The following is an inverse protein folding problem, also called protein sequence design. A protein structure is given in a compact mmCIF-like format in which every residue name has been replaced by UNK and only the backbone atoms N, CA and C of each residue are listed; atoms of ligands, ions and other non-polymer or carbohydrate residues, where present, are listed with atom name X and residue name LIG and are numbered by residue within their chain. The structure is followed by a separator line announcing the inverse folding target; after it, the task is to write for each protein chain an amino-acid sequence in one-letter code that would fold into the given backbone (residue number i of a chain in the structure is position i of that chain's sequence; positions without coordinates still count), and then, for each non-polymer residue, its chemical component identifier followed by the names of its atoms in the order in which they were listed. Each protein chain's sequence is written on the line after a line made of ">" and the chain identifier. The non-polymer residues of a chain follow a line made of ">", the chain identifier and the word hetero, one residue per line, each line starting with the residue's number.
data_IF_157955786757
#
_entry.id   IF_157955786757
#
_cell.length_a   1.000
_cell.length_b   1.000
_cell.length_c   1.000
_cell.angle_alpha   90.00
_cell.angle_beta   90.00
_cell.angle_gamma   90.00
#
_symmetry.space_group_name_H-M   'P 1'
#
loop_
_entity.id
_entity.type
_entity.pdbx_description
1 polymer ?
#
# COMPACT_ATOMS: atom_id res chain seq x y z
N UNK A 1 15.16 -11.79 19.37
CA UNK A 1 14.66 -10.14 18.74
C UNK A 1 16.14 -8.82 18.87
N UNK A 2 16.51 -8.59 16.96
CA UNK A 2 17.67 -7.67 17.03
C UNK A 2 17.01 -6.23 17.50
N UNK A 3 17.86 -5.44 18.57
CA UNK A 3 17.76 -4.48 18.28
C UNK A 3 18.36 -3.31 17.79
N UNK A 4 19.34 -3.96 16.47
CA UNK A 4 20.56 -3.42 15.42
C UNK A 4 19.95 -2.23 15.06
N UNK A 5 20.50 -1.05 14.95
CA UNK A 5 19.73 0.38 14.47
C UNK A 5 19.74 0.34 13.01
N UNK A 6 20.55 -0.89 12.13
CA UNK A 6 21.07 -0.58 11.32
C UNK A 6 20.18 -1.98 10.59
N UNK A 7 19.25 -2.77 11.08
CA UNK A 7 18.74 -3.71 10.58
C UNK A 7 17.36 -2.97 10.00
N UNK A 8 16.86 -3.37 8.56
CA UNK A 8 15.44 -2.40 8.04
C UNK A 8 14.28 -2.61 9.10
N UNK A 9 14.20 -3.86 9.20
CA UNK A 9 13.27 -4.19 10.08
C UNK A 9 13.26 -5.22 11.17
N UNK A 10 12.86 -4.29 12.57
CA UNK A 10 12.88 -4.92 13.79
C UNK A 10 11.81 -5.58 13.94
N UNK A 11 11.37 -6.12 14.98
CA UNK A 11 10.29 -6.47 15.66
C UNK A 11 9.94 -5.57 16.15
N UNK A 12 10.36 -3.93 17.27
CA UNK A 12 9.89 -3.17 17.45
C UNK A 12 9.80 -1.76 16.48
N UNK A 13 10.44 -1.80 15.56
CA UNK A 13 10.21 -0.97 14.61
C UNK A 13 8.79 -1.61 13.80
N UNK A 14 8.45 -2.69 13.58
CA UNK A 14 7.25 -2.83 12.99
C UNK A 14 5.86 -2.63 14.03
N UNK A 15 6.89 -3.39 15.47
CA UNK A 15 4.93 -3.04 16.53
C UNK A 15 4.90 -1.92 16.97
N UNK A 16 5.81 -1.23 16.96
CA UNK A 16 5.89 0.48 16.91
C UNK A 16 4.99 1.12 16.35
N UNK A 17 6.08 1.06 14.58
CA UNK A 17 5.79 1.82 13.86
C UNK A 17 4.71 1.94 13.03
N UNK A 18 4.54 0.09 13.04
CA UNK A 18 3.39 0.09 11.98
C UNK A 18 2.04 0.07 12.99
N UNK A 19 1.68 -0.02 14.50
CA UNK A 19 0.75 -0.05 15.02
C UNK A 19 0.04 2.12 14.80
N UNK A 20 1.37 2.89 14.72
CA UNK A 20 1.09 4.43 15.02
C UNK A 20 0.95 4.45 13.59
N UNK A 21 1.06 3.85 12.68
CA UNK A 21 0.87 3.87 11.04
C UNK A 21 -0.64 3.39 11.10
N UNK A 22 -1.06 2.40 11.34
CA UNK A 22 -2.39 1.81 11.23
C UNK A 22 -3.58 2.99 12.34
N UNK A 23 -3.35 2.95 13.39
CA UNK A 23 -3.59 4.30 13.93
C UNK A 23 -4.04 5.39 13.41
N UNK A 24 -2.91 5.93 12.61
CA UNK A 24 -2.87 7.00 12.05
C UNK A 24 -3.67 6.67 10.87
N UNK A 25 -3.88 5.37 10.34
CA UNK A 25 -4.42 5.74 9.12
C UNK A 25 -5.90 5.51 9.50
N UNK A 26 -6.32 4.99 10.45
CA UNK A 26 -7.68 5.19 10.66
C UNK A 26 -8.13 6.20 11.66
N UNK A 27 -7.49 7.08 11.95
CA UNK A 27 -7.70 8.32 12.29
C UNK A 27 -7.86 9.46 11.91
N UNK A 28 -7.27 9.43 10.95
CA UNK A 28 -6.66 10.84 10.34
C UNK A 28 -7.13 10.80 8.43
N UNK A 29 -7.18 9.54 8.52
CA UNK A 29 -7.36 9.70 6.08
C UNK A 29 -9.11 9.53 6.16
N UNK A 30 -9.41 11.12 5.55
CA UNK A 30 -10.51 11.29 4.86
C UNK A 30 -11.40 10.11 4.42
N UNK A 31 -10.70 9.17 4.16
CA UNK A 31 -11.54 7.42 3.84
C UNK A 31 -12.30 7.09 4.66
N UNK A 32 -11.71 7.36 6.04
CA UNK A 32 -11.84 6.51 7.34
C UNK A 32 -13.70 7.83 7.86
N UNK A 33 -12.93 8.69 8.20
CA UNK A 33 -13.73 9.91 8.75
C UNK A 33 -15.11 9.66 7.49
N UNK A 34 -15.18 9.39 6.65
CA UNK A 34 -16.23 9.78 5.53
C UNK A 34 -17.09 7.86 6.11
N UNK A 35 -16.12 6.76 5.99
CA UNK A 35 -17.12 5.89 6.12
C UNK A 35 -17.76 5.70 7.13
N UNK A 36 -17.34 6.40 8.78
CA UNK A 36 -17.65 6.27 10.03
C UNK A 36 -18.95 7.95 10.16
N UNK A 37 -19.08 8.82 9.51
CA UNK A 37 -19.91 9.85 8.76
C UNK A 37 -21.43 8.91 8.00
N UNK A 38 -21.03 7.98 7.38
CA UNK A 38 -22.17 7.03 6.83
C UNK A 38 -23.17 6.45 7.87
N UNK A 39 -22.48 6.28 9.06
CA UNK A 39 -23.22 5.18 10.01
C UNK A 39 -24.07 6.07 10.86
N UNK A 40 -25.47 5.90 11.16
CA UNK A 40 -26.51 6.36 11.88
C UNK A 40 -25.90 6.48 13.32
N UNK A 41 -25.55 6.15 14.01
CA UNK A 41 -24.82 5.93 15.63
C UNK A 41 -23.39 5.79 15.70
N UNK A 42 -23.07 6.09 17.05
CA UNK A 42 -21.53 6.49 17.04
C UNK A 42 -21.64 5.03 17.21
N UNK A 43 -22.24 4.35 18.09
CA UNK A 43 -22.07 3.03 18.54
C UNK A 43 -21.86 1.99 17.29
N UNK A 44 -22.92 2.35 16.52
CA UNK A 44 -22.52 1.50 15.24
C UNK A 44 -20.70 1.44 14.31
N UNK A 45 -20.29 2.95 14.48
CA UNK A 45 -19.70 3.17 13.94
C UNK A 45 -18.23 2.24 14.85
N UNK A 46 -17.88 2.54 15.66
CA UNK A 46 -17.19 1.60 17.02
C UNK A 46 -17.51 0.03 16.43
N UNK A 47 -18.21 -0.32 16.14
CA UNK A 47 -18.71 -1.66 15.59
C UNK A 47 -17.96 -1.80 14.77
N UNK A 48 -18.74 -1.05 13.41
CA UNK A 48 -17.83 -1.13 12.02
C UNK A 48 -16.04 -0.68 12.33
N UNK A 49 -15.57 -0.45 12.94
CA UNK A 49 -13.95 0.25 13.60
C UNK A 49 -13.82 -1.30 13.87
N UNK A 50 -13.94 -1.85 14.97
CA UNK A 50 -13.76 -2.83 15.39
C UNK A 50 -13.41 -4.31 14.54
N UNK A 51 -14.80 -4.59 13.53
CA UNK A 51 -14.73 -5.50 12.46
C UNK A 51 -13.63 -4.84 11.82
N UNK A 52 -13.66 -4.03 11.20
CA UNK A 52 -12.79 -3.86 10.03
C UNK A 52 -11.07 -4.17 10.43
N UNK A 53 -10.69 -3.71 11.90
CA UNK A 53 -9.76 -3.95 12.74
C UNK A 53 -9.47 -5.41 12.60
N UNK A 54 -10.64 -6.21 13.20
CA UNK A 54 -10.42 -7.81 12.97
C UNK A 54 -9.97 -7.74 11.73
N UNK A 55 -10.87 -7.41 10.78
CA UNK A 55 -10.89 -8.26 8.97
C UNK A 55 -9.32 -7.92 8.50
N UNK A 56 -8.67 -6.60 8.98
CA UNK A 56 -6.98 -6.23 8.41
C UNK A 56 -6.27 -7.47 9.24
N UNK A 57 -6.19 -7.83 10.54
CA UNK A 57 -5.50 -8.77 11.51
C UNK A 57 -6.13 -9.88 10.87
N UNK A 58 -6.92 -10.35 10.53
CA UNK A 58 -7.06 -11.73 9.77
C UNK A 58 -6.61 -11.85 8.34
N UNK A 59 -6.54 -10.57 7.68
CA UNK A 59 -6.33 -10.27 6.50
C UNK A 59 -4.47 -10.33 6.40
N UNK A 60 -3.82 -10.68 7.58
CA UNK A 60 -2.61 -10.04 7.49
C UNK A 60 -1.75 -11.42 7.92
N UNK A 61 -2.79 -12.38 9.21
CA UNK A 61 -2.72 -13.97 8.98
C UNK A 61 -2.28 -14.71 7.80
N UNK A 62 -3.75 -14.40 6.65
CA UNK A 62 -3.62 -15.09 5.64
C UNK A 62 -2.45 -14.71 4.85
N UNK A 63 -2.11 -13.30 4.26
CA UNK A 63 -0.96 -13.09 3.80
C UNK A 63 0.38 -13.86 4.58
N UNK A 64 0.04 -13.37 5.62
CA UNK A 64 1.76 -14.30 6.06
C UNK A 64 1.64 -16.23 6.20
N UNK A 65 0.27 -16.47 5.97
CA UNK A 65 0.18 -17.98 5.50
C UNK A 65 0.75 -18.22 4.37
N UNK A 66 0.52 -17.40 3.23
CA UNK A 66 0.67 -17.25 1.63
C UNK A 66 2.32 -17.35 1.64
N UNK A 67 2.80 -16.40 2.54
CA UNK A 67 4.44 -16.28 2.71
C UNK A 67 4.80 -17.42 3.07
N UNK A 68 4.79 -18.38 3.77
CA UNK A 68 5.45 -19.40 4.45
C UNK A 68 5.37 -20.49 3.35
N UNK A 69 3.79 -20.60 2.38
CA UNK A 69 4.19 -21.58 1.20
C UNK A 69 4.61 -21.03 -0.13
N UNK A 70 4.57 -19.99 0.08
CA UNK A 70 5.99 -19.32 -1.06
C UNK A 70 7.35 -19.58 -0.68
N UNK A 71 7.50 -19.47 0.59
CA UNK A 71 8.68 -20.03 1.03
C UNK A 71 9.45 -21.49 0.52
N UNK A 72 8.18 -22.46 1.29
CA UNK A 72 8.33 -23.74 1.03
C UNK A 72 8.22 -24.17 -0.64
N UNK A 73 7.76 -23.72 -1.14
CA UNK A 73 7.56 -24.00 -2.73
C UNK A 73 8.93 -23.45 -3.33
N UNK A 74 9.39 -22.28 -3.05
CA UNK A 74 11.03 -21.82 -3.80
C UNK A 74 12.26 -21.66 -2.71
N UNK A 75 11.73 -22.54 -1.81
CA UNK A 75 12.99 -22.95 -0.71
C UNK A 75 14.54 -23.34 -1.27
N UNK A 76 14.50 -23.95 -2.87
CA UNK A 76 15.36 -24.59 -3.19
C UNK A 76 15.65 -24.08 -4.78
N UNK A 77 14.34 -23.23 -5.15
CA UNK A 77 14.32 -22.64 -6.08
C UNK A 77 14.10 -21.10 -6.37
N UNK A 78 15.25 -19.75 -6.44
CA UNK A 78 14.82 -18.60 -6.72
C UNK A 78 14.55 -18.28 -7.70
N UNK A 79 13.21 -18.01 -8.01
CA UNK A 79 12.72 -17.78 -9.34
C UNK A 79 13.35 -16.02 -9.70
N UNK A 80 13.97 -15.78 -9.19
CA UNK A 80 14.54 -14.10 -9.54
C UNK A 80 16.04 -14.35 -9.96
N UNK A 81 17.01 -15.21 -9.25
CA UNK A 81 17.81 -15.65 -9.70
C UNK A 81 17.88 -16.10 -10.70
N UNK A 82 16.92 -17.49 -10.91
CA UNK A 82 16.93 -18.25 -11.92
C UNK A 82 16.28 -17.22 -13.36
N UNK A 83 16.50 -16.06 -13.58
CA UNK A 83 15.83 -15.30 -14.61
C UNK A 83 14.39 -15.25 -15.29
N UNK A 84 13.17 -16.05 -13.98
CA UNK A 84 12.20 -16.65 -14.30
C UNK A 84 11.21 -15.21 -14.50
N UNK A 85 11.50 -14.54 -13.21
CA UNK A 85 11.07 -12.99 -12.91
C UNK A 85 12.04 -12.25 -13.23
N UNK A 86 12.14 -10.57 -13.79
CA UNK A 86 12.11 -9.33 -13.70
C UNK A 86 12.29 -8.84 -12.11
N UNK A 87 11.34 -8.55 -11.14
CA UNK A 87 10.72 -7.51 -10.18
C UNK A 87 10.56 -8.88 -9.14
N UNK A 88 10.21 -8.65 -7.82
CA UNK A 88 10.25 -9.20 -6.82
C UNK A 88 8.41 -9.33 -6.87
N UNK A 89 8.17 -8.30 -6.93
CA UNK A 89 6.74 -8.31 -7.16
C UNK A 89 5.55 -9.41 -8.06
N UNK A 90 6.57 -9.69 -8.66
CA UNK A 90 5.64 -10.88 -9.89
C UNK A 90 5.90 -12.29 -9.34
N UNK A 91 6.36 -12.52 -8.29
CA UNK A 91 6.63 -13.62 -7.63
C UNK A 91 5.09 -14.55 -7.09
N UNK A 92 4.21 -13.44 -6.90
CA UNK A 92 2.59 -13.98 -6.42
C UNK A 92 1.73 -14.42 -7.58
N UNK A 93 1.83 -13.87 -8.93
CA UNK A 93 1.29 -14.16 -10.04
C UNK A 93 2.10 -15.65 -10.69
N UNK A 94 3.12 -15.35 -10.59
CA UNK A 94 4.42 -16.54 -11.07
C UNK A 94 3.68 -17.60 -10.20
N UNK A 95 3.66 -17.81 -9.09
CA UNK A 95 2.97 -18.99 -7.95
C UNK A 95 1.67 -19.43 -8.51
N UNK A 96 0.87 -18.46 -9.08
CA UNK A 96 -0.85 -18.81 -9.13
C UNK A 96 -1.15 -19.72 -10.29
N UNK A 97 0.17 -18.61 -11.16
CA UNK A 97 -0.15 -19.51 -13.07
C UNK A 97 0.77 -20.86 -12.45
N UNK A 98 1.62 -21.09 -12.11
CA UNK A 98 2.29 -22.28 -11.80
C UNK A 98 1.39 -23.46 -11.14
N UNK A 99 0.47 -23.02 -10.30
CA UNK A 99 0.21 -23.76 -9.35
C UNK A 99 -1.30 -24.24 -10.01
N UNK A 100 -1.79 -23.30 -10.07
CA UNK A 100 -3.36 -23.60 -11.08
C UNK A 100 -3.49 -23.49 -12.43
N UNK A 101 -2.46 -23.78 -13.21
CA UNK A 101 -2.46 -23.77 -14.52
C UNK A 101 -3.41 -25.22 -15.00
N UNK A 102 -3.77 -25.93 -13.85
CA UNK A 102 -4.75 -27.02 -14.33
C UNK A 102 -6.09 -27.12 -13.84
N UNK A 103 -6.62 -26.05 -13.15
CA UNK A 103 -7.71 -25.72 -13.43
C UNK A 103 -7.81 -23.90 -13.82
N UNK A 104 -8.68 -24.71 -15.18
CA UNK A 104 -8.91 -23.57 -15.90
C UNK A 104 -10.11 -22.37 -15.03
N UNK A 105 -9.65 -21.04 -15.28
CA UNK A 105 -10.33 -19.99 -14.59
C UNK A 105 -10.11 -19.52 -13.35
N UNK A 106 -9.26 -20.13 -12.29
CA UNK A 106 -8.93 -19.92 -11.20
C UNK A 106 -7.75 -18.93 -11.03
N UNK A 107 -7.03 -19.17 -12.26
CA UNK A 107 -5.66 -17.95 -12.43
C UNK A 107 -6.48 -16.13 -12.79
N UNK A 108 -7.75 -16.43 -13.78
CA UNK A 108 -8.31 -15.85 -14.14
C UNK A 108 -9.39 -15.15 -13.08
N UNK A 109 -9.66 -15.40 -11.96
CA UNK A 109 -10.31 -15.44 -10.67
C UNK A 109 -9.37 -14.31 -10.14
N UNK A 110 -8.75 -15.23 -9.41
CA UNK A 110 -6.87 -14.57 -9.03
C UNK A 110 -6.74 -13.08 -9.26
N UNK A 111 -6.67 -13.11 -10.82
CA UNK A 111 -6.11 -11.49 -11.58
C UNK A 111 -7.36 -10.58 -11.59
N UNK A 112 -8.71 -10.97 -11.45
CA UNK A 112 -9.63 -10.14 -11.10
C UNK A 112 -10.08 -9.28 -9.87
N UNK A 113 -9.62 -10.73 -8.94
CA UNK A 113 -9.54 -10.26 -7.65
C UNK A 113 -8.91 -9.43 -7.49
N UNK A 114 -6.92 -9.32 -7.29
CA UNK A 114 -6.79 -8.17 -7.60
C UNK A 114 -6.66 -6.77 -7.99
N UNK A 115 -7.47 -7.06 -9.41
CA UNK A 115 -7.77 -5.66 -9.85
C UNK A 115 -8.77 -5.68 -9.28
N UNK A 116 -9.99 -5.90 -8.74
CA UNK A 116 -10.69 -5.26 -8.06
C UNK A 116 -10.24 -4.66 -6.19
N UNK A 117 -9.29 -5.46 -6.04
CA UNK A 117 -9.14 -4.63 -4.84
C UNK A 117 -8.35 -3.66 -4.60
N UNK A 118 -7.93 -3.68 -5.75
CA UNK A 118 -7.36 -2.23 -5.94
C UNK A 118 -7.66 -0.96 -6.38
N UNK A 119 -8.63 -1.66 -7.30
CA UNK A 119 -9.68 -0.27 -7.84
C UNK A 119 -10.57 0.39 -6.81
N UNK A 120 -10.74 -0.94 -5.72
CA UNK A 120 -11.51 0.17 -4.69
C UNK A 120 -11.01 0.67 -4.22
N UNK A 121 -9.72 0.70 -4.08
CA UNK A 121 -8.66 1.22 -2.90
C UNK A 121 -8.53 2.72 -4.01
N UNK A 122 -7.89 2.89 -4.71
CA UNK A 122 -7.85 3.87 -5.96
C UNK A 122 -8.89 4.64 -5.91
N UNK A 123 -10.15 3.88 -6.20
CA UNK A 123 -11.52 5.05 -6.33
C UNK A 123 -11.75 5.43 -5.15
N UNK A 124 -11.77 5.03 -3.38
CA UNK A 124 -12.05 5.63 -2.35
C UNK A 124 -10.90 6.78 -2.22
N UNK A 125 -9.40 6.67 -2.48
CA UNK A 125 -8.99 7.64 -2.29
C UNK A 125 -9.13 8.75 -3.22
N UNK A 126 -9.46 8.70 -4.45
CA UNK A 126 -9.60 9.79 -5.37
C UNK A 126 -11.18 10.06 -4.97
N UNK A 127 -12.29 9.72 -4.73
CA UNK A 127 -13.41 10.42 -3.99
C UNK A 127 -13.07 11.10 -2.97
N UNK A 128 -12.07 10.79 -2.05
CA UNK A 128 -11.74 11.62 -0.62
C UNK A 128 -10.33 12.59 -0.89
N UNK A 129 -9.84 12.88 -2.07
CA UNK A 129 -9.28 13.65 -2.47
C UNK A 129 -10.33 14.79 -3.10
N UNK A 130 -11.16 14.39 -4.12
CA UNK A 130 -11.99 15.03 -4.22
C UNK A 130 -12.84 15.86 -3.23
N UNK A 131 -13.56 15.52 -2.40
CA UNK A 131 -13.85 15.97 -1.32
C UNK A 131 -13.18 16.61 -0.31
N UNK A 132 -12.35 16.93 0.09
CA UNK A 132 -11.06 17.61 0.83
C UNK A 132 -11.00 18.45 0.06
N UNK A 133 -10.52 18.48 -1.53
CA UNK A 133 -10.12 19.73 -1.98
C UNK A 133 -11.64 20.19 -2.47
N UNK A 134 -12.76 19.99 -2.65
CA UNK A 134 -14.05 20.72 -2.50
C UNK A 134 -14.58 21.45 -1.44
N UNK A 135 -14.65 20.47 0.17
CA UNK A 135 -14.93 21.69 1.61
C UNK A 135 -13.70 22.35 1.83
N UNK A 136 -12.36 21.61 1.80
CA UNK A 136 -11.23 22.28 2.52
C UNK A 136 -10.71 23.48 1.72
N UNK A 137 -10.76 22.83 0.26
CA UNK A 137 -10.21 24.34 -0.60
C UNK A 137 -11.10 25.39 -0.99
N UNK A 138 -12.14 24.70 -1.29
CA UNK A 138 -13.21 25.67 -2.60
C UNK A 138 -14.29 26.19 -1.48
N UNK A 139 -14.99 25.68 -0.21
CA UNK A 139 -16.09 25.83 0.41
C UNK A 139 -15.54 26.99 1.29
N UNK A 140 -14.22 26.67 2.12
CA UNK A 140 -13.38 26.71 3.40
C UNK A 140 -12.77 27.81 2.80
N UNK A 141 -11.42 27.58 1.95
CA UNK A 141 -10.53 28.75 1.98
C UNK A 141 -11.24 29.92 0.92
N UNK A 142 -11.31 29.11 0.06
CA UNK A 142 -12.08 30.46 -1.32
C UNK A 142 -13.80 31.22 -1.23
N UNK A 143 -13.89 30.14 0.33
CA UNK A 143 -15.03 31.11 0.97
C UNK A 143 -16.57 30.93 0.03
N UNK A 144 -16.58 30.22 -0.92
CA UNK A 144 -17.25 29.73 -1.84
C UNK A 144 -18.85 29.18 -1.52
N UNK A 145 -19.29 29.13 -0.56
CA UNK A 145 -19.78 29.04 0.90
C UNK A 145 -21.26 28.32 0.08
N UNK A 146 -22.07 29.35 -0.76
CA UNK A 146 -23.10 28.55 -1.46
C UNK A 146 -23.34 28.65 -2.92
N UNK A 147 -22.94 27.19 -3.14
CA UNK A 147 -22.66 26.50 -3.88
C UNK A 147 -24.44 25.32 -4.07
N UNK A 148 -25.26 25.23 -5.23
CA UNK A 148 -26.61 24.39 -5.40
C UNK A 148 -25.67 22.81 -5.32
N UNK A 149 -26.30 21.93 -4.64
CA UNK A 149 -26.11 20.59 -4.41
C UNK A 149 -25.52 19.93 -5.92
N UNK A 150 -25.99 20.24 -7.40
CA UNK A 150 -26.14 19.73 -8.03
C UNK A 150 -24.46 20.15 -8.79
N UNK A 151 -24.26 21.28 -8.53
CA UNK A 151 -22.93 21.48 -9.12
C UNK A 151 -21.77 21.53 -8.28
N UNK A 152 -22.11 21.02 -6.73
CA UNK A 152 -21.05 20.45 -6.12
C UNK A 152 -20.71 18.98 -6.57
N UNK A 153 -22.04 18.33 -6.75
CA UNK A 153 -21.81 16.95 -7.50
C UNK A 153 -21.26 17.38 -8.88
N UNK A 154 -21.36 18.09 -9.89
CA UNK A 154 -20.66 17.73 -11.25
C UNK A 154 -19.38 18.08 -10.49
N UNK A 155 -18.76 18.93 -10.04
CA UNK A 155 -17.81 19.78 -9.76
C UNK A 155 -16.77 18.49 -8.98
N UNK A 156 -17.48 17.80 -7.70
CA UNK A 156 -16.99 16.27 -7.46
C UNK A 156 -16.24 15.38 -8.48
N UNK A 157 -17.09 14.76 -9.46
CA UNK A 157 -16.94 14.16 -10.74
C UNK A 157 -15.80 14.64 -11.61
N UNK A 158 -15.94 15.85 -11.61
CA UNK A 158 -14.77 17.01 -13.06
C UNK A 158 -13.64 16.50 -11.73
N UNK A 159 -13.45 16.72 -10.79
CA UNK A 159 -12.03 16.45 -10.13
C UNK A 159 -11.98 15.43 -9.87
N UNK A 160 -12.55 14.23 -9.41
CA UNK A 160 -11.81 12.96 -9.38
C UNK A 160 -12.07 12.43 -10.68
N UNK A 161 -12.17 12.65 -11.93
CA UNK A 161 -11.43 12.57 -13.41
C UNK A 161 -9.94 13.25 -13.39
N UNK A 162 -9.95 14.54 -12.99
CA UNK A 162 -8.11 15.16 -12.96
C UNK A 162 -7.26 14.41 -12.28
N UNK A 163 -7.65 14.29 -10.92
CA UNK A 163 -6.94 13.20 -9.99
C UNK A 163 -7.01 12.09 -10.45
N UNK A 164 -7.81 11.41 -11.37
CA UNK A 164 -7.70 10.19 -11.58
C UNK A 164 -6.71 10.39 -13.11
N UNK A 165 -6.87 10.88 -13.88
CA UNK A 165 -5.65 11.22 -14.66
C UNK A 165 -4.18 11.23 -13.97
N UNK A 166 -4.20 12.36 -12.98
CA UNK A 166 -2.95 12.63 -12.63
C UNK A 166 -2.33 11.48 -12.32
N UNK A 167 -3.25 10.78 -11.09
CA UNK A 167 -2.47 9.38 -10.68
C UNK A 167 -2.04 8.62 -11.69
N UNK A 168 -2.87 8.28 -12.94
CA UNK A 168 -2.45 7.23 -13.86
C UNK A 168 -1.40 8.43 -14.69
N UNK A 169 -0.60 8.85 -14.99
CA UNK A 169 0.33 9.56 -15.06
C UNK A 169 1.16 9.02 -14.13
N UNK A 170 1.18 9.50 -12.93
CA UNK A 170 1.98 9.51 -11.74
C UNK A 170 2.26 8.13 -12.07
N UNK A 171 1.72 6.85 -12.44
CA UNK A 171 1.71 5.52 -12.01
C UNK A 171 3.08 4.88 -13.48
N UNK A 172 2.94 5.56 -14.64
CA UNK A 172 3.60 5.74 -15.65
C UNK A 172 5.17 5.57 -14.87
N UNK A 173 4.96 7.07 -14.30
CA UNK A 173 6.23 7.61 -13.68
C UNK A 173 7.10 6.70 -12.74
N UNK A 174 6.28 5.89 -12.55
CA UNK A 174 6.40 4.78 -11.04
C UNK A 174 7.49 3.79 -11.58
N UNK A 175 7.38 3.44 -12.85
CA UNK A 175 7.87 2.20 -12.95
C UNK A 175 9.36 2.78 -13.92
N UNK A 176 9.90 3.73 -14.00
CA UNK A 176 11.32 4.69 -14.07
C UNK A 176 11.68 4.20 -12.43
N UNK A 177 11.24 4.13 -11.30
CA UNK A 177 11.70 4.08 -9.58
C UNK A 177 12.62 3.06 -9.50
N UNK A 178 12.55 2.01 -10.25
CA UNK A 178 13.33 0.36 -10.04
C UNK A 178 12.64 -0.45 -9.04
N UNK A 179 13.50 -1.03 -8.47
CA UNK A 179 13.11 -2.17 -7.50
C UNK A 179 12.97 -2.56 -5.70
N UNK A 180 12.31 -0.87 -5.83
CA UNK A 180 12.46 -0.21 -4.35
C UNK A 180 10.97 -0.05 -4.25
N UNK A 181 10.16 -0.20 -5.20
CA UNK A 181 8.46 0.91 -4.72
C UNK A 181 8.34 0.61 -3.59
N UNK A 182 7.82 -0.78 -3.20
CA UNK A 182 7.26 -1.09 -2.08
C UNK A 182 7.62 0.19 -0.39
N UNK A 183 8.79 0.31 -0.61
CA UNK A 183 10.10 0.78 0.64
C UNK A 183 9.43 2.08 0.27
N UNK A 184 9.42 3.05 -0.91
CA UNK A 184 9.59 4.30 -1.06
C UNK A 184 8.33 4.60 -1.11
N UNK A 185 7.16 4.07 -1.26
CA UNK A 185 5.37 3.79 -1.18
C UNK A 185 5.48 4.25 0.34
N UNK A 186 5.66 3.39 1.41
CA UNK A 186 5.34 3.09 2.75
C UNK A 186 6.48 4.05 3.47
N UNK A 187 7.27 4.64 2.92
CA UNK A 187 8.21 5.80 3.61
C UNK A 187 7.74 6.98 3.24
N UNK A 188 7.13 7.50 1.74
CA UNK A 188 6.34 8.59 1.86
C UNK A 188 4.96 8.64 2.64
N UNK A 189 3.98 7.81 2.37
CA UNK A 189 2.64 7.71 3.27
C UNK A 189 3.21 7.71 4.71
N UNK A 190 4.10 7.23 5.43
CA UNK A 190 4.71 7.09 6.88
C UNK A 190 4.30 8.91 7.25
N UNK A 191 5.70 9.47 6.44
CA UNK A 191 6.22 10.70 6.52
C UNK A 191 5.46 11.67 6.63
N UNK A 192 4.11 11.65 5.88
CA UNK A 192 2.83 12.64 6.08
C UNK A 192 2.01 12.38 7.05
N UNK A 193 1.52 10.93 7.00
CA UNK A 193 0.38 10.52 7.60
C UNK A 193 1.03 10.27 9.62
N UNK A 194 1.97 10.56 10.13
CA UNK A 194 2.37 10.57 11.12
C UNK A 194 2.69 11.36 12.34
N UNK A 195 3.10 12.44 11.11
CA UNK A 195 3.05 14.23 12.02
C UNK A 195 1.46 14.61 12.18
N UNK A 196 0.63 14.40 11.48
CA UNK A 196 -0.95 14.51 11.19
C UNK A 196 -1.49 13.93 12.81
N UNK A 197 -1.51 12.42 12.77
CA UNK A 197 -1.40 11.95 14.02
C UNK A 197 -1.47 12.68 15.24
N UNK A 198 -0.07 12.73 15.78
CA UNK A 198 0.35 13.67 16.21
C UNK A 198 -0.32 15.03 16.72
N UNK A 199 -0.64 15.71 15.72
CA UNK A 199 -1.31 17.17 15.65
C UNK A 199 -2.70 16.67 16.26
N UNK A 200 -3.21 15.77 15.90
CA UNK A 200 -4.74 14.95 16.54
C UNK A 200 -4.59 14.84 17.98
N UNK A 201 -3.79 14.40 18.22
CA UNK A 201 -2.93 13.55 19.72
C UNK A 201 -3.26 15.20 20.45
N UNK A 202 -2.50 15.96 20.23
CA UNK A 202 -2.03 17.18 20.91
C UNK A 202 -2.71 17.95 20.59
N UNK A 203 -4.09 18.24 19.79
CA UNK A 203 -5.56 19.01 19.81
C UNK A 203 -6.54 18.31 20.78
N UNK A 204 -6.83 16.94 20.84
CA UNK A 204 -7.66 16.28 22.05
C UNK A 204 -6.69 16.61 23.32
N UNK A 205 -5.61 15.91 23.87
CA UNK A 205 -5.25 15.81 25.21
C UNK A 205 -4.77 17.13 25.52
N UNK A 206 -4.11 18.10 24.71
CA UNK A 206 -3.55 20.11 24.93
C UNK A 206 -4.61 20.71 24.82
N UNK A 207 -5.69 21.23 25.22
CA UNK A 207 -6.24 22.13 24.94
C UNK A 207 -5.88 23.68 24.94
N UNK A 208 -4.88 23.66 25.55
CA UNK A 208 -4.41 24.84 26.06
C UNK A 208 -3.14 25.41 24.51
N UNK A 209 -2.89 24.56 23.95
CA UNK A 209 -2.14 24.86 22.70
C UNK A 209 -2.39 25.77 21.29
N UNK A 210 -2.26 26.36 21.34
CA UNK A 210 -2.84 27.63 20.49
C UNK A 210 -2.11 26.81 18.66
N UNK A 211 -3.13 27.36 17.35
CA UNK A 211 -3.00 27.01 16.28
C UNK A 211 -1.45 27.41 15.32
N UNK A 212 -1.09 28.69 16.12
CA UNK A 212 0.30 28.94 16.19
C UNK A 212 1.72 27.80 16.04
N UNK A 213 1.29 27.26 17.02
CA UNK A 213 2.21 26.44 17.69
C UNK A 213 2.25 25.21 17.24
N UNK A 214 0.64 24.90 16.76
CA UNK A 214 0.80 23.79 16.07
C UNK A 214 1.11 23.52 14.23
N UNK A 215 1.11 24.78 13.59
CA UNK A 215 1.73 25.18 12.19
C UNK A 215 3.48 24.84 12.52
N UNK A 216 3.78 25.60 13.91
CA UNK A 216 5.10 25.95 13.44
C UNK A 216 5.66 24.24 14.06
N UNK A 217 5.41 23.38 14.85
CA UNK A 217 5.88 21.80 15.01
C UNK A 217 5.24 21.42 13.69
N UNK A 218 4.03 21.03 13.15
CA UNK A 218 3.86 20.46 11.57
C UNK A 218 5.14 20.31 10.70
N UNK A 219 5.18 21.69 10.19
CA UNK A 219 6.41 22.37 9.38
C UNK A 219 7.72 22.04 9.86
N UNK A 220 8.19 22.28 11.30
CA UNK A 220 9.39 21.33 11.49
C UNK A 220 9.26 20.13 11.83
N UNK A 221 8.75 19.35 11.88
CA UNK A 221 8.45 17.76 11.35
C UNK A 221 8.49 17.49 10.32
N UNK A 222 7.93 17.79 9.02
CA UNK A 222 7.90 17.71 7.64
C UNK A 222 9.17 17.87 7.31
N UNK A 223 9.72 19.30 7.59
CA UNK A 223 11.48 19.71 7.39
C UNK A 223 12.49 18.32 8.01
N UNK A 224 12.18 18.07 9.10
CA UNK A 224 13.34 16.89 9.62
C UNK A 224 12.76 15.92 9.25
N UNK A 225 11.83 15.15 8.68
CA UNK A 225 11.35 13.88 7.68
C UNK A 225 12.03 13.83 6.68
N UNK A 226 11.49 14.88 5.94
CA UNK A 226 12.27 15.24 4.69
C UNK A 226 13.67 15.04 4.37
N UNK A 227 14.52 15.72 5.32
CA UNK A 227 15.56 15.92 5.91
C UNK A 227 16.23 14.23 5.71
N UNK A 228 15.87 13.26 6.98
CA UNK A 228 15.62 12.27 7.14
C UNK A 228 15.65 11.46 5.91
N UNK A 229 14.84 11.33 5.24
CA UNK A 229 14.27 10.56 3.77
C UNK A 229 15.41 10.77 3.02
N UNK A 230 15.36 12.03 2.63
CA UNK A 230 17.06 12.48 1.90
C UNK A 230 18.15 11.67 2.23
N UNK A 231 18.22 11.67 3.21
CA UNK A 231 19.55 11.35 4.05
C UNK A 231 19.40 9.70 3.46
N UNK A 232 18.05 9.19 4.35
CA UNK A 232 17.87 7.55 4.06
C UNK A 232 17.79 6.97 2.51
N UNK A 233 17.59 7.77 1.44
CA UNK A 233 18.01 7.41 0.01
C UNK A 233 19.38 8.14 -0.23
N UNK A 234 20.02 8.54 -0.07
CA UNK A 234 21.62 8.63 -0.36
C UNK A 234 22.00 7.63 0.21
N UNK A 235 22.07 7.02 1.39
CA UNK A 235 22.61 6.16 2.39
C UNK A 235 22.49 5.05 1.81
N UNK A 236 21.03 4.81 1.34
CA UNK A 236 20.77 3.23 0.69
C UNK A 236 21.61 3.06 -0.47
N UNK A 237 22.19 3.53 -1.45
CA UNK A 237 22.46 3.54 -2.17
C UNK A 237 24.15 2.83 -1.89
N UNK A 238 24.11 3.31 -0.85
CA UNK A 238 25.65 2.61 -0.55
C UNK A 238 25.27 1.20 0.21
N UNK A 239 24.71 0.96 0.63
CA UNK A 239 24.30 -0.64 1.31
C UNK A 239 23.65 -1.18 0.62
N UNK A 240 23.39 -1.39 -0.87
CA UNK A 240 22.66 -2.40 -1.49
C UNK A 240 23.02 -3.52 -1.46
N UNK A 241 24.15 -3.59 -1.32
CA UNK A 241 25.31 -5.16 -1.29
C UNK A 241 25.05 -5.92 0.06
N UNK A 242 24.59 -5.63 0.92
CA UNK A 242 24.66 -6.44 2.08
C UNK A 242 23.31 -6.73 2.81
N UNK A 243 22.40 -6.33 3.22
CA UNK A 243 21.21 -6.59 3.69
C UNK A 243 20.38 -7.61 3.07
N UNK A 244 20.89 -8.55 3.33
CA UNK A 244 20.08 -10.10 3.95
C UNK A 244 18.51 -10.42 3.28
N UNK A 245 19.00 -11.23 1.78
CA UNK A 245 18.61 -12.41 1.02
C UNK A 245 19.26 -13.42 2.33
N UNK A 246 18.21 -14.26 2.49
CA UNK A 246 18.98 -15.85 3.07
C UNK A 246 19.68 -16.80 1.86
N UNK A 247 20.39 -17.02 2.07
CA UNK A 247 21.00 -17.63 1.07
C UNK A 247 20.55 -18.44 0.47
N UNK A 248 20.20 -17.92 -0.75
CA UNK A 248 18.89 -18.78 -1.65
C UNK A 248 19.76 -19.61 -2.65
N UNK A 249 19.64 -20.85 -3.03
CA UNK A 249 20.42 -21.53 -4.03
C UNK A 249 19.34 -21.84 -5.84
N UNK A 250 20.15 -21.70 -6.83
CA UNK A 250 19.72 -21.66 -7.85
C UNK A 250 19.38 -22.61 -8.86
N UNK A 251 19.93 -24.10 -8.39
CA UNK A 251 20.71 -25.27 -8.75
C UNK A 251 19.45 -26.05 -9.58
N UNK A 252 18.40 -25.61 -8.46
CA UNK A 252 17.77 -26.88 -8.97
C UNK A 252 16.00 -26.64 -9.85
N UNK A 253 16.57 -24.92 -9.97
CA UNK A 253 15.18 -24.52 -10.94
C UNK A 253 14.77 -24.54 -12.15
N UNK A 254 15.88 -24.60 -13.07
CA UNK A 254 15.65 -25.44 -14.42
C UNK A 254 15.33 -26.68 -15.04
N UNK A 255 15.54 -28.09 -13.84
CA UNK A 255 14.52 -28.83 -14.10
C UNK A 255 13.23 -29.19 -13.75
N UNK A 256 12.68 -28.49 -12.66
CA UNK A 256 11.11 -28.26 -12.74
C UNK A 256 10.58 -27.08 -13.31
N UNK A 257 11.24 -26.15 -13.73
CA UNK A 257 10.03 -25.29 -14.82
C UNK A 257 10.12 -26.32 -15.87
N UNK A 258 10.94 -26.85 -16.64
CA UNK A 258 11.08 -27.83 -18.31
C UNK A 258 9.68 -28.93 -17.68
N UNK A 259 9.57 -29.63 -16.64
CA UNK A 259 8.51 -30.52 -15.81
C UNK A 259 6.99 -29.63 -16.10
N UNK A 260 7.18 -28.58 -15.70
CA UNK A 260 5.74 -27.40 -15.03
C UNK A 260 5.37 -27.12 -16.76
N UNK A 261 6.30 -26.82 -17.97
CA UNK A 261 6.07 -26.33 -19.15
C UNK A 261 5.59 -27.82 -19.96
N UNK A 262 6.36 -28.86 -19.68
CA UNK A 262 6.03 -29.77 -20.61
C UNK A 262 4.82 -30.24 -19.71
N UNK A 263 4.34 -30.13 -18.65
CA UNK A 263 3.02 -30.53 -18.54
C UNK A 263 1.65 -28.98 -19.02
N UNK A 264 2.45 -28.05 -19.45
CA UNK A 264 1.80 -27.29 -19.59
C UNK A 264 1.02 -27.43 -21.60
N UNK A 265 2.23 -28.13 -22.14
CA UNK A 265 2.57 -28.50 -23.41
C UNK A 265 1.95 -29.50 -24.37
N UNK A 266 2.03 -30.46 -22.91
CA UNK A 266 1.34 -31.45 -22.93
C UNK A 266 -0.50 -31.56 -23.56
N UNK A 267 -0.97 -30.15 -23.49
CA UNK A 267 -1.98 -30.24 -23.61
C UNK A 267 -2.37 -28.89 -25.32
N UNK A 268 -0.99 -29.35 -26.09
CA UNK A 268 -1.10 -28.98 -27.66
C UNK A 268 -2.18 -30.20 -28.15
N UNK A 269 -3.17 -29.45 -28.69
CA UNK A 269 -3.70 -28.99 -29.87
C UNK A 269 -2.75 -30.30 -30.79
N UNK A 270 -3.77 -31.80 -30.70
CA UNK A 270 -4.01 -32.34 -31.59
C UNK A 270 -4.88 -32.58 -32.62
N UNK A 271 -4.77 -31.73 -33.77
CA UNK A 271 -5.72 -31.88 -35.14
C UNK A 271 -7.30 -31.08 -35.22
N UNK A 272 -7.21 -30.01 -35.81
CA UNK A 272 -7.15 -30.24 -37.25
C UNK A 272 -7.41 -28.53 -37.52
N UNK A 273 -6.66 -27.61 -37.97
CA UNK A 273 -7.16 -26.82 -39.60
C UNK A 273 -8.00 -27.57 -40.09
#
# INVERSE_FOLDING_TARGET
>A
MSVHPSARYTVWSVLIGGSLYSTSVCACLQTQAQRFMCVKTTRAAQKVAWVNYMLIVAMLFLCAGVGFVLFAKYSHCDPLLAKLISKPDQLYPLFVIQTFSRLPGLTGLFIASILSASLSTISSGINSMATAILEDIYKRILKQSTVTDERQAIMSKVLSLAIGILVTILAFAMSYLGNNIIVIVFQIAGSFVTPILGVYILGFFAPRVNSRSILIALSFCLLFQSWVMIGATLTAKQHFERDGRLAVFADECLHSFNSSTRIATNQEYFHQA
#
